data_IF_335333657075
#
_entry.id   IF_335333657075
#
_cell.length_a   1.000
_cell.length_b   1.000
_cell.length_c   1.000
_cell.angle_alpha   90.00
_cell.angle_beta   90.00
_cell.angle_gamma   90.00
#
_symmetry.space_group_name_H-M   'P 1'
#
loop_
_entity.id
_entity.type
_entity.pdbx_description
1 polymer ?
#
# COMPACT_ATOMS: atom_id res chain seq x y z
N UNK A 1 -0.03 -32.51 6.03
CA UNK A 1 -1.59 -32.22 7.26
C UNK A 1 -2.11 -30.82 6.59
N UNK A 2 -3.16 -31.00 6.39
CA UNK A 2 -3.99 -30.34 5.99
C UNK A 2 -4.58 -28.96 6.84
N UNK A 3 -3.86 -27.94 6.23
CA UNK A 3 -4.24 -26.65 7.65
C UNK A 3 -5.64 -26.57 7.95
N UNK A 4 -5.40 -26.62 9.42
CA UNK A 4 -6.66 -26.28 10.16
C UNK A 4 -8.11 -25.04 9.75
N UNK A 5 -7.53 -23.94 8.82
CA UNK A 5 -7.93 -23.08 8.34
C UNK A 5 -8.71 -23.74 6.87
N UNK A 6 -8.52 -24.69 6.27
CA UNK A 6 -8.86 -25.08 5.16
C UNK A 6 -10.04 -26.09 5.58
N UNK A 7 -10.02 -27.04 6.52
CA UNK A 7 -10.95 -27.85 6.89
C UNK A 7 -11.99 -26.95 7.73
N UNK A 8 -11.37 -25.82 8.39
CA UNK A 8 -12.73 -24.90 9.08
C UNK A 8 -13.32 -23.96 7.68
N UNK A 9 -12.84 -24.36 6.88
CA UNK A 9 -13.22 -23.43 5.01
C UNK A 9 -14.48 -24.59 4.67
N UNK A 10 -13.62 -26.06 4.63
CA UNK A 10 -15.52 -26.61 4.27
C UNK A 10 -16.17 -27.19 5.30
N UNK A 11 -16.04 -26.82 6.57
CA UNK A 11 -17.14 -27.04 7.66
C UNK A 11 -18.25 -25.68 7.35
N UNK A 12 -17.65 -24.42 6.92
CA UNK A 12 -18.13 -23.41 6.61
C UNK A 12 -18.97 -23.68 5.68
N UNK A 13 -18.32 -23.87 4.34
CA UNK A 13 -19.40 -24.30 3.51
C UNK A 13 -20.37 -25.33 3.72
N UNK A 14 -20.48 -26.30 4.38
CA UNK A 14 -21.15 -27.11 5.02
C UNK A 14 -22.19 -26.68 5.69
N UNK A 15 -22.19 -25.50 5.99
CA UNK A 15 -23.44 -24.14 6.73
C UNK A 15 -22.96 -23.99 8.22
N UNK A 16 -22.23 -24.82 8.71
CA UNK A 16 -21.84 -24.67 10.34
C UNK A 16 -21.36 -23.10 10.60
N UNK A 17 -22.00 -22.79 11.88
CA UNK A 17 -21.53 -21.66 12.16
C UNK A 17 -20.28 -21.28 12.97
N UNK A 18 -19.73 -19.79 12.68
CA UNK A 18 -18.06 -19.79 13.46
C UNK A 18 -18.08 -20.22 14.82
N UNK A 19 -19.13 -20.36 15.71
CA UNK A 19 -19.20 -20.57 17.20
C UNK A 19 -18.77 -22.04 17.09
N UNK A 20 -19.67 -22.95 16.31
CA UNK A 20 -18.88 -24.42 16.16
C UNK A 20 -18.03 -24.78 15.60
N UNK A 21 -17.20 -24.31 14.56
CA UNK A 21 -16.04 -24.48 14.21
C UNK A 21 -14.58 -23.83 15.07
N UNK A 22 -15.38 -22.78 15.50
CA UNK A 22 -14.18 -22.65 17.16
C UNK A 22 -14.26 -23.33 18.06
N UNK A 23 -14.94 -24.22 18.60
CA UNK A 23 -15.46 -25.07 19.56
C UNK A 23 -14.71 -26.29 18.82
N UNK A 24 -14.75 -27.09 17.65
CA UNK A 24 -14.05 -28.36 16.47
C UNK A 24 -12.67 -28.18 16.80
N UNK A 25 -12.45 -26.35 16.60
CA UNK A 25 -10.79 -27.00 16.26
C UNK A 25 -9.51 -26.06 17.47
N UNK A 26 -10.43 -25.84 18.49
CA UNK A 26 -10.24 -25.01 19.88
C UNK A 26 -9.86 -23.70 19.39
N UNK A 27 -9.97 -23.09 18.66
CA UNK A 27 -9.74 -22.04 18.55
C UNK A 27 -10.57 -20.88 18.51
N UNK A 28 -10.04 -19.33 18.75
CA UNK A 28 -11.03 -18.31 19.39
C UNK A 28 -12.42 -18.07 18.10
N UNK A 29 -13.52 -17.96 18.81
CA UNK A 29 -14.40 -17.02 17.27
C UNK A 29 -13.75 -15.93 16.70
N UNK A 30 -12.68 -14.87 17.23
CA UNK A 30 -11.83 -13.74 16.43
C UNK A 30 -11.04 -14.42 15.61
N UNK A 31 -10.05 -15.51 15.45
CA UNK A 31 -9.44 -16.56 14.78
C UNK A 31 -10.14 -16.69 13.51
N UNK A 32 -11.80 -17.43 13.92
CA UNK A 32 -12.25 -17.87 12.65
C UNK A 32 -13.22 -16.81 11.79
N UNK A 33 -13.05 -15.97 12.54
CA UNK A 33 -13.57 -14.26 11.40
C UNK A 33 -12.47 -14.10 10.96
N UNK A 34 -10.87 -13.65 11.32
CA UNK A 34 -10.07 -13.40 10.76
C UNK A 34 -9.40 -14.10 9.52
N UNK A 35 -9.72 -15.70 9.66
CA UNK A 35 -9.88 -16.49 8.60
C UNK A 35 -10.83 -16.13 7.31
N UNK A 36 -11.80 -15.85 7.76
CA UNK A 36 -13.01 -15.50 7.02
C UNK A 36 -12.81 -14.26 6.25
N UNK A 37 -12.37 -12.99 6.90
CA UNK A 37 -12.00 -12.17 6.47
C UNK A 37 -11.17 -11.89 5.14
N UNK A 38 -9.53 -12.88 5.59
CA UNK A 38 -8.59 -12.83 5.03
C UNK A 38 -8.64 -14.08 4.02
N UNK A 39 -9.46 -14.66 3.76
CA UNK A 39 -9.23 -15.95 2.89
C UNK A 39 -10.07 -16.53 2.42
N UNK A 40 -11.63 -16.40 3.03
CA UNK A 40 -12.76 -17.08 2.60
C UNK A 40 -13.72 -16.86 1.86
N UNK A 41 -13.43 -15.14 1.60
CA UNK A 41 -13.97 -14.00 0.80
C UNK A 41 -13.32 -14.16 -0.07
N UNK A 42 -13.59 -14.65 -1.26
CA UNK A 42 -12.80 -14.82 -2.78
C UNK A 42 -12.87 -13.38 -3.12
N UNK A 43 -12.04 -13.01 -3.56
CA UNK A 43 -10.92 -11.91 -4.06
C UNK A 43 -12.12 -10.79 -5.15
N UNK A 44 -12.86 -10.51 -4.32
CA UNK A 44 -13.99 -8.84 -4.82
C UNK A 44 -14.32 -8.33 -3.61
N UNK A 45 -13.52 -8.11 -2.57
CA UNK A 45 -13.59 -7.00 -1.66
C UNK A 45 -12.32 -6.39 -1.18
N UNK A 46 -11.10 -6.78 -1.77
CA UNK A 46 -10.42 -5.76 -2.01
C UNK A 46 -10.91 -4.98 -3.06
N UNK A 47 -11.46 -4.27 -3.88
CA UNK A 47 -11.29 -3.28 -4.52
C UNK A 47 -9.57 -2.78 -4.27
N UNK A 48 -8.83 -3.29 -4.66
CA UNK A 48 -7.48 -2.62 -4.80
C UNK A 48 -7.88 -1.09 -4.69
N UNK A 49 -7.62 -0.43 -3.83
CA UNK A 49 -8.25 0.81 -3.69
C UNK A 49 -7.64 1.09 -4.69
N UNK A 50 -8.79 1.80 -5.85
CA UNK A 50 -8.16 2.15 -6.76
C UNK A 50 -8.22 3.30 -6.13
N UNK A 51 -6.39 3.50 -6.60
CA UNK A 51 -6.24 4.65 -6.43
C UNK A 51 -6.66 6.10 -6.95
N UNK A 52 -8.04 6.55 -7.03
CA UNK A 52 -9.21 6.93 -7.78
C UNK A 52 -7.82 8.41 -7.87
N UNK A 53 -6.53 8.14 -8.59
CA UNK A 53 -6.09 9.48 -9.71
C UNK A 53 -6.92 10.06 -9.97
N UNK A 54 -8.10 11.18 -9.12
CA UNK A 54 -8.30 12.27 -9.75
C UNK A 54 -7.23 12.95 -11.13
N UNK A 55 -7.80 12.91 -12.21
CA UNK A 55 -6.72 13.69 -13.07
C UNK A 55 -6.27 14.68 -12.40
N UNK A 56 -4.69 14.83 -12.37
CA UNK A 56 -4.36 16.12 -11.78
C UNK A 56 -4.43 17.05 -12.70
N UNK A 57 -4.62 18.40 -12.35
CA UNK A 57 -4.30 19.57 -13.27
C UNK A 57 -3.08 19.85 -12.90
N UNK A 58 -2.52 19.48 -12.31
CA UNK A 58 -1.28 19.56 -11.55
C UNK A 58 0.08 19.81 -12.68
N UNK A 59 -0.53 18.57 -13.97
CA UNK A 59 1.01 18.27 -14.60
C UNK A 59 1.49 19.51 -15.21
N UNK A 60 0.18 20.62 -15.57
CA UNK A 60 1.38 21.89 -16.39
C UNK A 60 1.66 22.49 -14.99
N UNK A 61 1.33 22.97 -14.32
CA UNK A 61 1.77 23.83 -13.08
C UNK A 61 3.51 23.31 -13.43
N UNK A 62 3.34 22.04 -12.51
CA UNK A 62 4.44 21.12 -12.80
C UNK A 62 5.83 21.33 -13.34
N UNK A 63 5.03 21.43 -14.60
CA UNK A 63 6.38 21.64 -16.02
C UNK A 63 6.84 22.95 -15.61
N UNK A 64 5.87 24.11 -15.74
CA UNK A 64 6.10 25.62 -15.42
C UNK A 64 7.26 25.64 -14.24
N UNK A 65 6.79 25.31 -13.19
CA UNK A 65 7.43 25.45 -11.79
C UNK A 65 9.07 25.10 -12.01
N UNK A 66 9.40 23.90 -12.77
CA UNK A 66 10.19 23.08 -13.13
C UNK A 66 11.12 23.58 -14.04
N UNK A 67 10.80 24.01 -15.27
CA UNK A 67 11.34 24.88 -16.27
C UNK A 67 11.96 26.56 -15.19
N UNK A 68 11.14 27.25 -14.66
CA UNK A 68 11.88 28.25 -14.16
C UNK A 68 13.08 28.01 -13.19
N UNK A 69 13.10 26.47 -12.36
CA UNK A 69 14.06 26.26 -11.32
C UNK A 69 14.96 25.93 -11.99
N UNK A 70 14.74 24.99 -13.35
CA UNK A 70 16.24 24.96 -14.22
C UNK A 70 16.78 25.87 -15.34
N UNK A 71 16.02 27.44 -15.47
CA UNK A 71 16.29 28.61 -15.56
C UNK A 71 17.02 29.68 -14.42
N UNK A 72 16.75 28.88 -13.44
CA UNK A 72 17.42 29.72 -12.35
C UNK A 72 19.12 29.73 -12.63
N UNK A 73 19.80 30.32 -12.78
CA UNK A 73 21.51 30.52 -12.19
C UNK A 73 21.83 30.53 -11.28
N UNK A 74 21.05 30.91 -10.19
CA UNK A 74 21.49 30.79 -8.86
C UNK A 74 21.83 29.69 -8.13
N UNK A 75 21.39 28.25 -8.55
CA UNK A 75 21.33 27.01 -7.90
C UNK A 75 22.40 26.23 -8.71
N UNK A 76 23.48 25.48 -8.28
CA UNK A 76 24.25 24.98 -8.81
C UNK A 76 23.57 23.69 -8.86
N UNK A 77 24.02 22.61 -9.88
CA UNK A 77 24.17 21.49 -10.62
C UNK A 77 23.38 20.54 -9.56
N UNK A 78 24.62 20.60 -8.59
CA UNK A 78 24.10 19.22 -7.35
C UNK A 78 23.07 19.85 -6.20
N UNK A 79 22.64 21.08 -6.08
CA UNK A 79 21.72 21.76 -5.53
C UNK A 79 20.40 21.68 -6.05
N UNK A 80 20.33 21.75 -7.71
CA UNK A 80 18.98 21.51 -8.67
C UNK A 80 18.95 19.82 -7.70
N UNK A 81 19.67 19.03 -8.10
CA UNK A 81 19.59 17.47 -8.04
C UNK A 81 19.45 17.37 -6.88
N UNK A 82 19.84 18.03 -5.31
CA UNK A 82 18.94 17.82 -4.59
C UNK A 82 17.64 18.35 -4.07
N UNK A 83 16.99 19.11 -4.47
CA UNK A 83 16.08 19.21 -4.57
C UNK A 83 14.79 18.45 -5.48
N UNK A 84 15.26 18.14 -6.84
CA UNK A 84 14.70 16.96 -7.13
C UNK A 84 14.49 15.80 -6.21
N UNK A 85 15.73 15.24 -5.87
CA UNK A 85 16.19 14.10 -4.88
C UNK A 85 14.85 14.31 -3.60
N UNK A 86 14.54 15.59 -2.99
CA UNK A 86 14.16 15.84 -1.63
C UNK A 86 12.71 15.77 -2.23
N UNK A 87 12.13 16.25 -2.69
CA UNK A 87 10.47 16.30 -3.22
C UNK A 87 10.02 14.75 -3.17
N UNK A 88 10.98 13.77 -4.40
CA UNK A 88 10.61 12.78 -4.56
C UNK A 88 11.13 11.70 -3.25
N UNK A 89 12.10 12.03 -2.57
CA UNK A 89 11.78 11.10 -0.96
C UNK A 89 11.51 11.97 0.29
N UNK A 90 11.48 13.01 0.58
CA UNK A 90 10.97 13.79 1.59
C UNK A 90 11.72 13.28 2.73
N UNK A 91 12.93 13.39 2.14
CA UNK A 91 14.05 12.74 3.15
C UNK A 91 15.53 13.37 3.04
N UNK A 92 16.18 14.13 3.68
CA UNK A 92 17.27 15.33 3.36
C UNK A 92 18.37 14.61 3.08
N UNK A 93 18.64 13.34 4.29
CA UNK A 93 19.93 12.85 4.50
C UNK A 93 19.71 11.69 2.88
N UNK A 94 18.98 11.16 2.47
CA UNK A 94 18.75 10.31 1.30
C UNK A 94 18.81 11.26 -0.19
N UNK A 95 18.34 12.12 0.01
CA UNK A 95 18.78 13.41 -1.27
C UNK A 95 20.27 13.65 -1.28
N UNK A 96 20.63 13.98 0.22
CA UNK A 96 22.16 14.55 0.03
C UNK A 96 22.78 13.94 -0.43
N UNK A 97 22.91 11.99 0.01
CA UNK A 97 23.65 11.39 -0.32
C UNK A 97 23.40 11.17 -1.83
N UNK A 98 22.22 11.63 -2.48
CA UNK A 98 21.81 11.19 -4.10
C UNK A 98 22.76 12.40 -5.07
N UNK A 99 22.62 13.57 -4.37
CA UNK A 99 23.47 14.65 -5.27
C UNK A 99 24.85 15.02 -4.57
N UNK A 100 25.27 13.83 -3.89
CA UNK A 100 26.98 14.06 -4.19
C UNK A 100 27.43 15.21 -3.03
N UNK A 101 26.70 15.31 -1.63
CA UNK A 101 27.11 16.12 -0.48
C UNK A 101 27.80 15.31 0.40
#
# INVERSE_FOLDING_TARGET
MPDTRDLAYQDYLDGMKYKDIAKKYGVSLSAVKSWAARYWKKESCNPATKKVATKRKDQKIITEEVDQVMGNNGLTDKQRLFCLCYIRCFNATKAAIKAGY
#
